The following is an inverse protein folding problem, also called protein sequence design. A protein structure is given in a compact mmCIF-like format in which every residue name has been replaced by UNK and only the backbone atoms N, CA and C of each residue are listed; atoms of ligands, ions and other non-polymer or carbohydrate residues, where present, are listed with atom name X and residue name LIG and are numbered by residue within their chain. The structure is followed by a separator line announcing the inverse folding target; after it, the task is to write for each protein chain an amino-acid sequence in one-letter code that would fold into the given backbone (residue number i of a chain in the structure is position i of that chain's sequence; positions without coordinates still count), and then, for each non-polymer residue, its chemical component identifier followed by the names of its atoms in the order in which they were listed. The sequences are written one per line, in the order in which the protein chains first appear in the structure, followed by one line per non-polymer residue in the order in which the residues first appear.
data_IF_242365353421
#
_entry.id   IF_242365353421
#
_cell.length_a   1.000
_cell.length_b   1.000
_cell.length_c   1.000
_cell.angle_alpha   90.00
_cell.angle_beta   90.00
_cell.angle_gamma   90.00
#
_symmetry.space_group_name_H-M   'P 1'
#
loop_
_entity.id
_entity.type
_entity.pdbx_description
1 polymer ?
#
# COMPACT_ATOMS: atom_id res chain seq x y z
N UNK A 1 -27.80 74.96 -8.66
CA UNK A 1 -28.14 74.58 -7.30
C UNK A 1 -28.47 74.05 -6.80
N UNK A 2 -28.50 72.19 -7.90
CA UNK A 2 -27.50 71.49 -6.52
C UNK A 2 -26.77 71.11 -5.74
N UNK A 3 -26.89 70.40 -5.20
CA UNK A 3 -26.17 69.65 -3.75
C UNK A 3 -27.10 70.04 -2.50
N UNK A 4 -27.09 68.74 -1.90
CA UNK A 4 -27.36 68.47 -0.60
C UNK A 4 -28.62 67.65 -0.03
N UNK A 5 -29.56 66.98 -0.98
CA UNK A 5 -30.54 65.92 -0.26
C UNK A 5 -30.79 64.87 -1.09
N UNK A 6 -29.58 63.88 -1.64
CA UNK A 6 -29.19 63.47 -2.02
C UNK A 6 -28.63 61.83 -1.22
N UNK A 7 -28.76 62.22 0.15
CA UNK A 7 -27.57 61.22 1.14
C UNK A 7 -28.16 60.92 2.47
N UNK A 8 -30.01 60.99 2.27
CA UNK A 8 -30.96 60.64 3.33
C UNK A 8 -31.41 59.21 2.71
N UNK A 9 -30.46 58.54 2.25
CA UNK A 9 -31.34 56.59 1.61
C UNK A 9 -31.38 56.42 2.91
N UNK A 10 -32.53 56.77 3.89
CA UNK A 10 -33.10 55.93 5.17
C UNK A 10 -33.25 55.04 4.17
N UNK A 11 -32.88 53.91 4.56
CA UNK A 11 -33.58 52.26 4.26
C UNK A 11 -34.79 52.40 5.11
N UNK A 12 -35.75 52.18 4.66
CA UNK A 12 -37.15 52.12 5.12
C UNK A 12 -37.22 50.55 5.40
N UNK A 13 -36.55 50.75 7.16
CA UNK A 13 -36.66 49.44 7.72
C UNK A 13 -38.05 48.72 6.82
N UNK A 14 -38.24 47.38 6.36
CA UNK A 14 -39.43 46.96 5.54
C UNK A 14 -40.32 46.77 6.99
N UNK A 15 -41.47 47.74 6.57
CA UNK A 15 -42.67 47.40 7.37
C UNK A 15 -43.06 46.05 7.58
N UNK A 16 -43.02 45.70 8.85
CA UNK A 16 -43.35 44.00 9.31
C UNK A 16 -44.53 43.67 8.89
N UNK A 17 -44.62 43.16 7.25
CA UNK A 17 -45.97 42.79 7.32
C UNK A 17 -46.59 42.01 7.83
N UNK A 18 -47.65 41.60 8.46
CA UNK A 18 -48.78 41.32 9.47
C UNK A 18 -48.85 39.90 8.88
N UNK A 19 -48.28 39.07 8.27
CA UNK A 19 -48.26 37.83 7.76
C UNK A 19 -47.26 37.05 8.30
N UNK A 20 -46.78 37.02 9.68
CA UNK A 20 -45.74 36.30 10.45
C UNK A 20 -46.40 34.81 10.14
N UNK A 21 -46.62 34.15 9.37
CA UNK A 21 -46.78 32.71 9.09
C UNK A 21 -45.60 32.01 8.91
N UNK A 22 -45.24 31.48 10.12
CA UNK A 22 -44.05 30.71 10.66
C UNK A 22 -42.28 31.58 10.47
N UNK A 23 -42.26 31.57 11.42
CA UNK A 23 -40.39 31.29 11.76
C UNK A 23 -40.51 29.63 11.51
N UNK A 24 -39.63 29.33 10.48
CA UNK A 24 -39.63 28.03 10.14
C UNK A 24 -39.36 27.31 11.58
N UNK A 25 -39.77 25.91 11.79
CA UNK A 25 -40.05 25.60 12.88
C UNK A 25 -38.38 25.52 13.36
N UNK A 26 -37.45 25.91 14.42
CA UNK A 26 -36.39 25.85 14.44
C UNK A 26 -35.99 24.62 15.28
N UNK A 27 -34.98 23.37 13.81
CA UNK A 27 -35.14 22.77 13.70
C UNK A 27 -34.82 21.91 15.09
N UNK A 28 -35.61 21.10 15.82
CA UNK A 28 -35.62 20.77 17.28
C UNK A 28 -34.45 20.78 17.29
N UNK A 29 -33.40 20.51 17.89
CA UNK A 29 -32.15 20.31 17.74
C UNK A 29 -32.18 19.23 19.09
N UNK A 30 -31.78 17.60 18.84
CA UNK A 30 -32.24 16.87 19.72
C UNK A 30 -31.40 17.44 20.97
N UNK A 31 -32.24 16.94 22.27
CA UNK A 31 -31.86 17.65 23.68
C UNK A 31 -29.97 17.02 23.76
N UNK A 32 -29.79 17.79 24.09
CA UNK A 32 -27.95 17.84 24.37
C UNK A 32 -27.27 16.30 25.49
N UNK A 33 -28.69 15.47 25.71
CA UNK A 33 -28.62 14.26 26.39
C UNK A 33 -28.39 13.23 25.39
N UNK A 34 -29.12 13.50 24.65
CA UNK A 34 -29.51 12.03 22.95
C UNK A 34 -28.50 13.00 21.73
N UNK A 35 -27.64 13.30 21.86
CA UNK A 35 -26.41 13.80 20.86
C UNK A 35 -25.28 12.53 21.21
N UNK A 36 -25.03 11.35 19.86
CA UNK A 36 -24.19 10.50 19.75
C UNK A 36 -22.84 11.09 20.12
N UNK A 37 -22.02 10.82 21.26
CA UNK A 37 -20.85 11.24 21.57
C UNK A 37 -19.75 10.82 20.37
N UNK A 38 -20.04 11.30 19.27
CA UNK A 38 -18.79 11.23 18.51
C UNK A 38 -17.79 12.04 19.09
N UNK A 39 -16.88 11.44 20.13
CA UNK A 39 -15.69 12.60 20.40
C UNK A 39 -14.65 12.00 19.42
N UNK A 40 -15.08 13.73 18.21
CA UNK A 40 -13.91 13.49 17.35
C UNK A 40 -12.55 13.38 17.92
N UNK A 41 -11.30 12.67 17.48
CA UNK A 41 -10.40 12.72 17.44
C UNK A 41 -9.29 13.47 17.03
N UNK A 42 -8.40 14.64 17.67
CA UNK A 42 -7.74 15.54 17.30
C UNK A 42 -6.28 14.78 16.97
N UNK A 43 -5.81 15.37 15.81
CA UNK A 43 -4.77 15.07 15.34
C UNK A 43 -3.96 16.27 15.91
N UNK A 44 -2.55 15.69 16.41
CA UNK A 44 -1.26 16.52 16.46
C UNK A 44 -0.20 15.96 16.38
N UNK A 45 1.17 16.63 15.71
CA UNK A 45 2.14 16.80 15.94
C UNK A 45 3.05 16.51 17.52
N UNK A 46 3.83 15.03 17.35
CA UNK A 46 4.46 15.44 18.80
C UNK A 46 5.55 16.46 18.64
N UNK A 47 5.58 17.23 19.54
CA UNK A 47 7.37 17.92 19.59
C UNK A 47 8.14 17.50 20.26
N UNK A 48 8.34 16.43 21.49
CA UNK A 48 8.70 16.02 22.22
C UNK A 48 8.26 14.42 21.96
N UNK A 49 9.10 13.55 22.80
CA UNK A 49 8.83 12.05 23.02
C UNK A 49 7.92 11.90 24.54
N UNK A 50 6.67 11.01 24.21
CA UNK A 50 5.70 10.88 25.39
C UNK A 50 5.46 9.76 24.98
N UNK A 51 5.80 9.06 26.37
CA UNK A 51 5.42 7.91 26.99
C UNK A 51 4.20 7.01 26.48
N UNK A 52 4.33 5.94 25.73
CA UNK A 52 2.99 5.61 25.39
C UNK A 52 2.40 6.43 23.67
N UNK A 53 2.57 7.42 23.44
CA UNK A 53 2.05 8.12 22.43
C UNK A 53 2.72 7.92 21.22
N UNK A 54 4.18 7.88 21.35
CA UNK A 54 5.31 7.91 20.36
C UNK A 54 6.82 9.01 20.34
N UNK A 55 7.30 8.76 19.63
CA UNK A 55 8.36 9.59 19.59
C UNK A 55 8.75 11.12 18.80
N UNK A 56 8.67 11.84 18.64
CA UNK A 56 8.94 13.47 18.49
C UNK A 56 9.05 13.08 17.05
N UNK A 57 8.24 13.54 16.52
CA UNK A 57 7.31 14.14 15.00
C UNK A 57 6.71 12.95 14.47
N UNK A 58 6.24 12.09 15.41
CA UNK A 58 4.90 11.47 14.92
C UNK A 58 3.32 12.20 14.71
N UNK A 59 2.45 11.86 14.15
CA UNK A 59 1.08 12.43 13.83
C UNK A 59 0.21 11.64 14.44
N UNK A 60 -0.41 11.95 15.32
CA UNK A 60 -1.09 10.86 16.54
C UNK A 60 -2.77 11.42 16.50
N UNK A 61 -3.54 10.83 16.78
CA UNK A 61 -4.95 10.83 16.98
C UNK A 61 -5.07 10.77 18.13
N UNK A 62 -5.50 11.57 19.23
CA UNK A 62 -5.80 11.62 21.11
C UNK A 62 -6.73 12.08 21.00
N UNK A 63 -8.04 11.87 21.88
CA UNK A 63 -8.79 13.02 22.52
C UNK A 63 -8.64 14.01 22.84
N UNK A 64 -9.78 15.28 22.36
CA UNK A 64 -9.78 16.24 22.32
C UNK A 64 -9.30 16.89 23.77
N UNK A 65 -10.21 16.15 25.09
CA UNK A 65 -9.35 16.66 26.31
C UNK A 65 -7.93 16.59 26.57
N UNK A 66 -7.25 15.33 26.43
CA UNK A 66 -6.04 15.18 26.47
C UNK A 66 -5.07 16.36 25.83
N UNK A 67 -5.31 16.38 24.24
CA UNK A 67 -4.68 17.25 23.52
C UNK A 67 -5.00 18.88 24.08
N UNK A 68 -6.13 19.13 24.19
CA UNK A 68 -6.29 20.51 24.81
C UNK A 68 -5.78 20.92 26.00
N UNK A 69 -5.72 20.01 27.21
CA UNK A 69 -5.42 19.99 28.62
C UNK A 69 -4.50 19.84 28.74
N UNK A 70 -3.94 18.77 28.28
CA UNK A 70 -2.06 18.55 28.25
C UNK A 70 -0.78 18.56 27.96
N UNK A 71 -1.38 18.00 26.52
CA UNK A 71 -0.05 18.12 25.28
C UNK A 71 0.11 19.37 25.07
N UNK A 72 -1.09 20.70 24.66
CA UNK A 72 -0.88 21.73 24.16
C UNK A 72 -0.37 22.78 25.20
N UNK A 73 -0.76 22.60 26.20
CA UNK A 73 -0.50 23.72 27.25
C UNK A 73 1.10 23.46 27.48
N UNK A 74 1.39 22.17 27.15
CA UNK A 74 3.08 21.34 27.53
C UNK A 74 3.82 21.71 26.58
N UNK A 75 3.38 22.53 25.51
CA UNK A 75 4.17 22.42 24.40
C UNK A 75 4.90 21.32 23.91
N UNK A 76 4.56 19.72 24.12
CA UNK A 76 4.90 18.45 23.78
C UNK A 76 4.02 18.14 22.38
N UNK A 77 3.07 18.80 21.90
CA UNK A 77 2.36 18.44 20.71
C UNK A 77 1.99 20.02 19.98
N UNK A 78 1.67 20.03 18.81
CA UNK A 78 1.34 21.11 17.82
C UNK A 78 0.34 20.65 16.99
N UNK A 79 -0.80 21.37 16.86
CA UNK A 79 -1.77 21.46 15.69
C UNK A 79 -1.16 20.89 14.12
N UNK A 80 -1.63 19.35 13.96
CA UNK A 80 -1.68 19.18 12.30
C UNK A 80 -1.73 19.53 11.42
N UNK A 81 -1.26 21.00 11.26
CA UNK A 81 -1.40 21.81 9.87
C UNK A 81 -0.36 21.23 8.76
N UNK A 82 -0.92 21.60 7.86
CA UNK A 82 0.67 20.97 6.91
C UNK A 82 1.60 21.63 6.90
N UNK A 83 1.93 22.99 7.07
CA UNK A 83 3.22 23.86 7.53
C UNK A 83 3.76 23.26 9.34
N UNK A 84 3.13 22.59 10.01
CA UNK A 84 3.40 21.89 11.13
C UNK A 84 3.65 20.29 10.98
N UNK A 85 3.13 20.01 9.48
CA UNK A 85 3.62 18.53 9.52
C UNK A 85 5.23 18.69 9.03
N UNK A 86 5.52 19.61 8.15
CA UNK A 86 6.60 19.56 7.26
C UNK A 86 7.40 19.96 8.07
N UNK A 87 7.21 20.50 9.45
CA UNK A 87 8.67 21.76 10.32
C UNK A 87 8.72 20.83 11.70
N UNK A 88 7.63 19.26 11.98
CA UNK A 88 7.91 19.17 12.79
C UNK A 88 7.49 17.46 12.64
N UNK A 89 7.08 17.10 11.43
CA UNK A 89 7.29 16.20 11.34
C UNK A 89 8.80 14.99 10.85
N UNK A 90 8.73 13.71 11.81
CA UNK A 90 9.92 12.97 11.61
C UNK A 90 9.50 12.36 10.10
N UNK A 91 10.34 12.42 8.89
CA UNK A 91 10.62 11.45 8.24
C UNK A 91 10.60 10.82 8.65
N UNK A 92 9.80 9.65 8.65
CA UNK A 92 9.92 8.04 8.91
C UNK A 92 11.06 7.46 7.74
N UNK A 93 12.35 7.54 8.65
CA UNK A 93 13.43 7.26 7.97
C UNK A 93 14.39 6.60 8.98
N UNK A 94 14.44 5.35 8.97
CA UNK A 94 15.17 4.65 9.81
C UNK A 94 14.77 3.75 11.09
N UNK A 95 13.45 3.38 11.43
CA UNK A 95 13.41 2.53 12.39
C UNK A 95 12.97 1.33 11.96
N UNK A 96 14.25 0.20 10.85
CA UNK A 96 14.28 -1.02 10.55
C UNK A 96 14.77 -1.67 11.68
N UNK A 97 15.78 -0.85 12.48
CA UNK A 97 16.63 -1.66 12.52
C UNK A 97 16.81 -3.15 13.66
N UNK A 98 15.80 -3.22 14.75
CA UNK A 98 15.34 -4.03 15.43
C UNK A 98 14.67 -5.48 14.74
N UNK A 99 13.83 -4.98 13.52
CA UNK A 99 13.63 -5.87 12.61
C UNK A 99 14.89 -7.37 11.33
N UNK A 100 15.62 -6.17 11.30
CA UNK A 100 16.90 -6.80 10.28
C UNK A 100 17.15 -8.16 10.52
N UNK A 101 17.75 -8.12 12.02
CA UNK A 101 17.84 -9.50 12.12
C UNK A 101 16.92 -10.39 12.09
N UNK A 102 15.91 -10.25 12.29
CA UNK A 102 14.88 -10.96 12.27
C UNK A 102 14.58 -11.43 11.11
N UNK A 103 14.67 -10.57 9.80
CA UNK A 103 14.74 -10.58 8.62
C UNK A 103 15.71 -11.13 7.89
N UNK A 104 16.93 -11.50 8.26
CA UNK A 104 18.35 -12.18 7.79
C UNK A 104 17.92 -13.65 8.23
N UNK A 105 17.15 -14.11 9.42
CA UNK A 105 16.97 -15.41 9.87
C UNK A 105 15.74 -15.65 9.10
N UNK A 106 14.99 -15.30 8.77
CA UNK A 106 13.84 -15.45 8.40
C UNK A 106 14.04 -16.07 6.75
N UNK A 107 15.16 -14.86 6.27
CA UNK A 107 15.88 -15.33 4.89
C UNK A 107 16.07 -16.35 4.95
N UNK A 108 17.43 -16.31 5.39
CA UNK A 108 18.10 -18.17 5.68
C UNK A 108 17.30 -19.18 5.89
N UNK A 109 15.86 -19.08 6.81
CA UNK A 109 14.82 -20.56 7.23
C UNK A 109 14.13 -20.32 5.79
N UNK A 110 14.09 -19.54 5.09
CA UNK A 110 12.95 -20.16 3.46
C UNK A 110 14.05 -20.62 2.58
N UNK A 111 15.51 -20.26 2.07
CA UNK A 111 16.37 -20.88 1.22
C UNK A 111 16.64 -21.96 1.61
N UNK A 112 16.65 -23.00 3.32
CA UNK A 112 16.94 -23.65 3.65
C UNK A 112 15.71 -24.79 2.85
N UNK A 113 14.74 -24.38 3.23
CA UNK A 113 13.53 -25.22 2.64
C UNK A 113 13.40 -24.97 0.77
N UNK A 114 13.45 -24.09 0.23
CA UNK A 114 13.28 -24.21 -1.49
C UNK A 114 14.39 -24.01 -1.80
N UNK A 115 14.35 -25.30 -3.17
CA UNK A 115 15.03 -25.55 -3.83
C UNK A 115 15.06 -24.70 -5.15
N UNK A 116 16.05 -23.42 -5.61
CA UNK A 116 15.51 -22.19 -6.61
C UNK A 116 15.63 -22.88 -7.49
N UNK A 117 14.99 -23.49 -8.62
CA UNK A 117 15.72 -23.63 -10.09
C UNK A 117 15.00 -22.61 -11.12
N UNK A 118 16.06 -22.21 -11.76
CA UNK A 118 15.80 -21.03 -13.35
C UNK A 118 15.24 -21.93 -14.15
N UNK A 119 15.06 -21.67 -15.01
CA UNK A 119 14.83 -22.51 -16.34
C UNK A 119 14.77 -21.61 -18.08
N UNK A 120 16.03 -22.20 -18.27
CA UNK A 120 16.29 -21.61 -19.53
C UNK A 120 15.85 -22.22 -20.78
N UNK A 121 15.62 -21.44 -21.67
CA UNK A 121 14.91 -21.72 -22.88
C UNK A 121 15.66 -23.70 -24.06
N UNK A 122 16.88 -23.56 -23.85
CA UNK A 122 18.08 -24.90 -24.55
C UNK A 122 19.06 -24.81 -23.97
N UNK A 123 19.79 -26.18 -24.24
CA UNK A 123 20.77 -26.07 -23.59
C UNK A 123 21.76 -26.00 -24.49
N UNK A 124 21.98 -26.10 -25.98
CA UNK A 124 22.54 -25.65 -27.03
C UNK A 124 22.28 -23.94 -27.46
N UNK A 125 21.56 -23.38 -26.86
CA UNK A 125 21.61 -21.86 -27.42
C UNK A 125 22.49 -20.74 -26.27
N UNK A 126 22.59 -19.87 -27.22
CA UNK A 126 23.15 -18.91 -26.24
C UNK A 126 22.58 -18.33 -25.56
N UNK A 127 22.86 -18.36 -24.07
CA UNK A 127 21.50 -18.39 -23.03
C UNK A 127 22.95 -17.61 -21.46
N UNK A 128 22.06 -16.49 -20.96
CA UNK A 128 22.98 -15.80 -20.21
C UNK A 128 21.88 -15.57 -18.92
N UNK A 129 22.26 -16.62 -17.65
CA UNK A 129 21.49 -16.18 -16.37
C UNK A 129 21.74 -14.90 -15.99
N UNK A 130 21.06 -13.70 -15.70
CA UNK A 130 21.62 -12.50 -14.83
C UNK A 130 20.65 -12.34 -13.33
N UNK A 131 21.04 -11.64 -12.58
CA UNK A 131 20.08 -11.27 -11.51
C UNK A 131 18.96 -10.84 -12.02
N UNK A 132 18.43 -10.38 -13.03
CA UNK A 132 16.87 -10.23 -13.16
C UNK A 132 16.12 -11.70 -13.71
N UNK A 133 17.32 -13.02 -13.60
CA UNK A 133 15.97 -13.99 -13.82
C UNK A 133 15.89 -14.27 -12.46
N UNK A 134 16.83 -14.56 -12.01
CA UNK A 134 16.71 -15.05 -10.53
C UNK A 134 15.73 -14.52 -9.27
N UNK A 135 15.82 -13.33 -9.89
CA UNK A 135 14.75 -11.77 -8.98
C UNK A 135 13.54 -12.79 -9.22
N UNK A 136 13.39 -12.30 -10.72
CA UNK A 136 11.74 -13.27 -11.78
C UNK A 136 11.65 -14.35 -10.72
N UNK A 137 12.49 -15.30 -10.83
CA UNK A 137 11.89 -16.60 -9.61
C UNK A 137 11.57 -16.56 -8.67
N UNK A 138 12.41 -15.79 -7.84
CA UNK A 138 11.70 -15.27 -6.32
C UNK A 138 10.66 -14.79 -6.44
N UNK A 139 10.15 -13.71 -7.07
CA UNK A 139 9.14 -13.60 -6.80
C UNK A 139 7.44 -14.25 -6.72
N UNK A 140 7.98 -15.49 -7.80
CA UNK A 140 6.95 -16.52 -7.56
C UNK A 140 7.09 -17.03 -6.40
N UNK A 141 7.90 -17.23 -5.36
CA UNK A 141 7.80 -17.52 -4.20
C UNK A 141 7.29 -16.70 -2.97
N UNK A 142 6.96 -15.48 -3.83
CA UNK A 142 6.76 -14.49 -2.82
C UNK A 142 7.50 -13.60 -2.02
N UNK A 143 8.81 -13.59 -2.73
CA UNK A 143 10.05 -12.99 -2.12
C UNK A 143 10.28 -11.59 -3.33
N UNK A 144 10.02 -11.36 -2.64
CA UNK A 144 10.42 -9.47 -3.43
C UNK A 144 12.10 -9.05 -2.97
N UNK A 145 12.86 -9.48 -4.05
CA UNK A 145 14.24 -9.02 -3.72
C UNK A 145 14.44 -8.05 -4.70
N UNK A 146 15.27 -6.92 -4.25
CA UNK A 146 16.16 -5.86 -5.24
C UNK A 146 17.10 -6.22 -5.92
N UNK A 147 17.50 -5.92 -7.14
CA UNK A 147 18.27 -6.17 -8.12
C UNK A 147 19.69 -6.11 -7.20
N UNK A 148 20.00 -4.82 -6.75
CA UNK A 148 21.25 -4.48 -6.09
C UNK A 148 21.90 -5.66 -5.12
N UNK A 149 20.75 -6.15 -4.31
CA UNK A 149 21.18 -7.46 -2.98
C UNK A 149 21.84 -8.19 -3.78
N UNK A 150 21.62 -8.75 -4.93
CA UNK A 150 21.94 -10.31 -5.76
C UNK A 150 23.50 -9.94 -6.41
N UNK A 151 24.36 -10.45 -5.90
CA UNK A 151 25.56 -10.31 -6.31
C UNK A 151 25.90 -11.28 -7.08
N UNK A 152 26.49 -11.27 -8.08
CA UNK A 152 26.99 -12.44 -9.21
C UNK A 152 28.08 -11.78 -9.59
N UNK A 153 29.24 -12.61 -9.83
CA UNK A 153 30.36 -12.47 -10.32
C UNK A 153 30.20 -12.39 -11.73
N UNK A 154 29.88 -12.96 -12.02
CA UNK A 154 29.88 -13.97 -13.71
C UNK A 154 28.60 -14.17 -14.08
N UNK A 155 27.74 -13.75 -15.45
CA UNK A 155 26.66 -14.24 -15.66
C UNK A 155 26.88 -15.53 -16.04
N UNK A 156 25.73 -16.22 -15.88
CA UNK A 156 25.70 -18.23 -15.52
C UNK A 156 24.97 -18.54 -17.05
N UNK A 157 26.21 -19.08 -17.63
CA UNK A 157 26.01 -19.90 -19.22
C UNK A 157 26.18 -21.31 -18.87
N UNK A 158 26.21 -21.74 -17.67
CA UNK A 158 26.42 -23.63 -17.41
C UNK A 158 25.26 -23.82 -16.98
N UNK A 159 25.05 -24.97 -17.15
CA UNK A 159 23.56 -25.69 -16.54
C UNK A 159 23.95 -26.83 -15.44
N UNK A 160 23.66 -26.48 -13.95
CA UNK A 160 23.72 -27.00 -13.10
C UNK A 160 23.73 -26.00 -11.39
N UNK A 161 24.53 -26.43 -10.44
CA UNK A 161 24.18 -26.14 -9.10
C UNK A 161 25.27 -24.35 -9.55
N UNK A 162 24.55 -23.22 -9.33
CA UNK A 162 25.75 -22.27 -8.79
C UNK A 162 25.55 -21.20 -7.64
N UNK A 163 26.13 -21.28 -6.95
CA UNK A 163 26.24 -20.76 -5.55
C UNK A 163 26.49 -19.23 -6.01
N UNK A 164 25.16 -18.51 -5.44
CA UNK A 164 24.89 -17.31 -5.48
C UNK A 164 24.89 -16.33 -4.04
N UNK A 165 25.00 -14.78 -4.09
CA UNK A 165 25.12 -14.47 -2.82
C UNK A 165 23.89 -13.21 -2.53
N UNK A 166 23.66 -12.94 -1.64
CA UNK A 166 22.44 -12.32 -1.24
C UNK A 166 22.40 -11.34 -0.15
N UNK A 167 23.04 -10.12 -0.09
CA UNK A 167 23.43 -9.33 0.38
C UNK A 167 22.27 -8.65 1.18
N UNK A 168 21.41 -9.29 2.29
CA UNK A 168 20.35 -8.07 3.20
C UNK A 168 20.91 -6.90 3.50
N UNK A 169 22.01 -6.67 4.02
CA UNK A 169 22.70 -5.58 4.85
C UNK A 169 24.19 -5.42 5.18
N UNK A 170 24.18 -4.43 5.09
CA UNK A 170 26.05 -4.15 5.09
C UNK A 170 26.83 -5.14 5.82
N UNK A 171 26.20 -5.81 6.73
CA UNK A 171 27.30 -6.99 7.53
C UNK A 171 26.02 -8.29 7.49
N UNK A 172 25.36 -8.32 6.44
CA UNK A 172 24.53 -9.53 6.11
C UNK A 172 25.07 -10.72 4.81
N UNK A 173 25.86 -11.54 4.75
CA UNK A 173 25.61 -11.80 3.26
C UNK A 173 24.98 -13.45 3.50
N UNK A 174 24.01 -14.41 2.65
CA UNK A 174 23.50 -14.94 2.89
C UNK A 174 24.15 -16.03 1.49
N UNK A 175 24.65 -17.12 1.42
CA UNK A 175 24.85 -17.70 0.02
C UNK A 175 23.52 -18.49 -0.22
N UNK A 176 23.25 -18.79 -1.10
CA UNK A 176 21.62 -20.01 -1.74
C UNK A 176 22.55 -20.42 -3.29
N UNK A 177 22.03 -21.87 -2.69
CA UNK A 177 22.30 -22.74 -4.48
C UNK A 177 20.95 -22.12 -5.53
N UNK A 178 21.89 -22.08 -6.50
CA UNK A 178 20.41 -22.16 -7.76
C UNK A 178 20.51 -22.67 -8.84
N UNK A 179 20.07 -24.20 -9.05
CA UNK A 179 19.72 -24.54 -9.75
C UNK A 179 19.16 -24.10 -11.65
N UNK A 180 20.39 -23.94 -11.90
CA UNK A 180 19.58 -23.79 -13.57
C UNK A 180 19.26 -24.95 -14.51
N UNK A 181 18.55 -25.20 -14.79
CA UNK A 181 17.38 -26.31 -15.55
C UNK A 181 17.47 -25.87 -17.06
N UNK A 182 17.53 -26.88 -17.85
CA UNK A 182 16.90 -26.64 -19.20
C UNK A 182 15.60 -26.88 -19.33
N UNK A 183 14.74 -26.07 -20.18
CA UNK A 183 13.58 -26.07 -20.62
C UNK A 183 13.64 -27.52 -21.43
N UNK A 184 13.70 -28.73 -20.83
CA UNK A 184 14.01 -29.74 -21.40
C UNK A 184 12.50 -29.78 -22.93
N UNK A 185 13.02 -29.49 -24.27
CA UNK A 185 11.71 -29.74 -24.95
C UNK A 185 11.38 -31.23 -25.41
N UNK A 186 11.94 -32.54 -24.79
CA UNK A 186 11.74 -33.77 -25.03
C UNK A 186 10.81 -34.33 -24.06
N UNK A 187 9.63 -33.76 -23.64
CA UNK A 187 8.65 -34.46 -22.75
C UNK A 187 6.80 -34.32 -23.75
N UNK A 188 7.27 -33.57 -25.07
CA UNK A 188 6.31 -33.32 -25.63
C UNK A 188 6.20 -34.61 -26.78
N UNK A 189 6.77 -35.46 -26.67
CA UNK A 189 6.92 -36.70 -27.77
C UNK A 189 6.35 -38.35 -27.06
N UNK A 190 6.35 -38.59 -25.85
CA UNK A 190 6.39 -39.93 -25.51
C UNK A 190 4.67 -39.78 -25.10
N UNK A 191 3.50 -39.08 -25.70
CA UNK A 191 2.00 -39.45 -25.28
C UNK A 191 1.41 -39.70 -26.35
N UNK A 192 2.37 -40.29 -27.51
CA UNK A 192 1.79 -40.93 -28.48
C UNK A 192 1.21 -42.82 -28.57
N UNK A 193 2.03 -43.41 -27.64
CA UNK A 193 2.13 -44.95 -27.73
C UNK A 193 1.67 -45.66 -26.60
N UNK A 194 1.30 -44.82 -25.53
CA UNK A 194 0.63 -45.58 -23.91
C UNK A 194 -0.72 -44.92 -23.72
N UNK A 195 -1.93 -45.42 -23.50
CA UNK A 195 -3.40 -45.15 -24.00
C UNK A 195 -3.51 -43.93 -23.13
N UNK A 196 -3.84 -42.52 -23.55
CA UNK A 196 -4.70 -41.86 -22.81
C UNK A 196 -6.15 -41.64 -22.57
N UNK A 197 -6.01 -42.07 -20.95
CA UNK A 197 -7.35 -41.82 -20.64
C UNK A 197 -7.55 -40.06 -20.38
N UNK A 198 -8.40 -39.40 -21.57
CA UNK A 198 -8.38 -38.05 -21.14
C UNK A 198 -8.92 -37.80 -19.76
N UNK A 199 -8.15 -36.60 -18.92
CA UNK A 199 -8.88 -35.90 -18.09
C UNK A 199 -10.40 -35.40 -18.01
N UNK A 200 -10.60 -35.47 -17.46
CA UNK A 200 -12.05 -35.06 -17.79
C UNK A 200 -12.48 -33.47 -17.25
N UNK A 201 -12.23 -32.96 -18.76
CA UNK A 201 -12.40 -31.79 -18.41
C UNK A 201 -13.86 -30.89 -18.26
N UNK A 202 -14.17 -30.25 -16.74
CA UNK A 202 -15.66 -29.65 -16.46
C UNK A 202 -15.48 -28.83 -17.40
N UNK A 203 -16.04 -28.67 -18.43
CA UNK A 203 -16.75 -27.65 -19.01
C UNK A 203 -17.35 -26.82 -18.31
N UNK A 204 -17.22 -25.61 -17.52
CA UNK A 204 -18.13 -24.85 -16.90
C UNK A 204 -19.05 -23.67 -17.98
N UNK A 205 -20.44 -24.82 -18.35
CA UNK A 205 -21.09 -23.54 -19.29
C UNK A 205 -21.70 -22.40 -18.61
N UNK A 206 -21.28 -21.47 -18.97
CA UNK A 206 -21.94 -20.25 -19.22
C UNK A 206 -23.08 -20.15 -19.81
N UNK A 207 -24.75 -20.48 -19.46
CA UNK A 207 -25.25 -20.03 -20.10
C UNK A 207 -25.78 -18.75 -20.48
N UNK A 208 -24.78 -17.97 -21.50
CA UNK A 208 -25.65 -17.07 -21.72
C UNK A 208 -26.57 -16.98 -23.09
N UNK A 209 -28.01 -16.85 -22.86
CA UNK A 209 -28.92 -17.17 -23.67
C UNK A 209 -28.88 -15.69 -23.64
N UNK A 210 -28.31 -15.65 -25.57
CA UNK A 210 -28.44 -14.53 -26.44
C UNK A 210 -29.81 -14.87 -27.28
N UNK A 211 -30.92 -14.29 -26.75
CA UNK A 211 -32.55 -14.75 -27.26
C UNK A 211 -32.78 -13.10 -27.41
N UNK A 212 -32.31 -12.70 -28.11
CA UNK A 212 -33.07 -11.15 -29.30
C UNK A 212 -32.06 -9.82 -29.33
N UNK A 213 -31.68 -10.15 -30.41
CA UNK A 213 -31.83 -8.86 -30.88
C UNK A 213 -31.81 -9.41 -32.83
N UNK A 214 -33.30 -9.45 -33.27
CA UNK A 214 -33.91 -9.06 -34.48
C UNK A 214 -34.07 -7.76 -34.42
N UNK A 215 -34.24 -7.19 -35.88
CA UNK A 215 -34.33 -6.06 -35.86
C UNK A 215 -33.28 -4.59 -35.81
N UNK A 216 -33.00 -3.81 -37.11
CA UNK A 216 -33.70 -3.48 -38.23
C UNK A 216 -32.70 -2.87 -39.13
N UNK A 217 -32.68 -3.20 -40.64
CA UNK A 217 -32.45 -3.12 -41.49
C UNK A 217 -33.30 -2.25 -42.01
N UNK A 218 -33.72 -0.83 -42.04
CA UNK A 218 -34.29 0.39 -43.32
C UNK A 218 -34.21 1.35 -42.58
#
# INVERSE_FOLDING_TARGET
MQRLLSLLRVSSRPALVENARGYGTRRESKPWKQRPNRKAKLALVLTEDVDKLGRRGHVVRVEHGYGRNWLLPQGKAVYATPDNMELYGAREEMQGSDSEADIAAFVKGVFAKHDISVTVPSEGGEWSVHEQHIAKELRRFCLHVPLDCIQLSKPITSIGAHPVFLTVDDENEISFTVNVVSRDTRQTGQYASEGYVAPLFITFQHNTSLAGYKHYLS
#
